data_IF_656115232999
#
_entry.id   IF_656115232999
#
_cell.length_a   1.000
_cell.length_b   1.000
_cell.length_c   1.000
_cell.angle_alpha   90.00
_cell.angle_beta   90.00
_cell.angle_gamma   90.00
#
_symmetry.space_group_name_H-M   'P 1'
#
loop_
_entity.id
_entity.type
_entity.pdbx_description
1 polymer ?
#
# COMPACT_ATOMS: atom_id res chain seq x y z
N UNK A 1 18.58 -18.74 -9.34
CA UNK A 1 17.61 -18.39 -10.09
C UNK A 1 17.74 -16.49 -10.63
N UNK A 2 18.03 -16.19 -11.67
CA UNK A 2 18.01 -14.42 -12.02
C UNK A 2 17.04 -13.93 -12.04
N UNK A 3 16.40 -13.22 -11.51
CA UNK A 3 15.23 -12.46 -11.59
C UNK A 3 15.25 -10.95 -12.77
N UNK A 4 15.13 -12.21 -13.68
CA UNK A 4 15.01 -10.94 -15.30
C UNK A 4 13.60 -10.03 -15.08
N UNK A 5 14.01 -8.33 -14.15
CA UNK A 5 13.27 -8.07 -14.30
C UNK A 5 13.10 -6.65 -15.21
N UNK A 6 12.11 -5.93 -15.73
CA UNK A 6 11.97 -5.10 -16.44
C UNK A 6 12.54 -3.79 -15.69
N UNK A 7 12.93 -2.61 -16.14
CA UNK A 7 12.78 -1.48 -15.21
C UNK A 7 11.80 -1.07 -14.83
N UNK A 8 10.59 -1.51 -15.04
CA UNK A 8 9.24 -0.94 -15.03
C UNK A 8 8.66 -1.72 -13.84
N UNK A 9 8.84 -3.12 -13.65
CA UNK A 9 8.68 -4.28 -12.49
C UNK A 9 9.53 -3.77 -11.46
N UNK A 10 10.77 -3.48 -11.64
CA UNK A 10 11.91 -2.85 -10.55
C UNK A 10 11.37 -1.27 -10.18
N UNK A 11 10.80 -0.53 -11.16
CA UNK A 11 10.66 0.21 -10.52
C UNK A 11 8.96 0.26 -9.13
N UNK A 12 8.39 -1.03 -10.03
CA UNK A 12 6.92 -0.69 -9.26
C UNK A 12 7.13 -1.27 -7.67
N UNK A 13 8.60 -2.38 -8.09
CA UNK A 13 8.67 -3.22 -6.76
C UNK A 13 9.31 -2.19 -5.40
N UNK A 14 9.92 -0.98 -6.62
CA UNK A 14 11.15 -0.12 -4.67
C UNK A 14 9.63 0.98 -4.45
N UNK A 15 8.62 1.32 -5.47
CA UNK A 15 7.87 2.07 -5.05
C UNK A 15 6.72 1.15 -4.32
N UNK A 16 6.74 0.06 -4.33
CA UNK A 16 5.93 -0.99 -3.01
C UNK A 16 6.75 -1.06 -2.46
N UNK A 17 8.01 -1.30 -1.82
CA UNK A 17 8.93 -1.36 -0.76
C UNK A 17 9.10 0.09 -0.15
N UNK A 18 9.11 1.17 -0.36
CA UNK A 18 9.24 2.17 0.12
C UNK A 18 7.95 2.88 0.76
N UNK A 19 6.86 2.15 0.01
CA UNK A 19 5.43 2.87 0.59
C UNK A 19 5.17 1.40 1.99
N UNK A 20 5.53 0.34 1.45
CA UNK A 20 5.41 -0.94 2.89
C UNK A 20 6.11 -0.29 3.72
N UNK A 21 7.34 -0.25 3.76
CA UNK A 21 8.45 0.53 4.80
C UNK A 21 7.56 1.51 5.29
N UNK A 22 7.63 2.61 5.09
CA UNK A 22 6.73 3.71 5.56
C UNK A 22 5.70 3.28 6.41
N UNK A 23 4.56 2.23 5.81
CA UNK A 23 3.54 2.15 6.42
C UNK A 23 3.59 1.35 7.76
N UNK A 24 5.46 0.57 7.90
CA UNK A 24 5.26 -0.23 8.89
C UNK A 24 5.97 0.56 9.90
N UNK A 25 6.76 2.20 9.30
CA UNK A 25 7.73 2.49 10.69
C UNK A 25 6.54 3.78 11.08
N UNK A 26 5.97 4.46 10.03
CA UNK A 26 5.15 5.54 10.42
C UNK A 26 3.95 5.26 10.68
N UNK A 27 3.18 4.14 10.58
CA UNK A 27 1.76 3.78 11.17
C UNK A 27 1.29 2.84 11.97
N UNK A 28 1.66 1.38 11.44
CA UNK A 28 2.18 0.48 12.33
C UNK A 28 2.57 0.70 13.40
N UNK A 29 3.49 0.82 13.66
CA UNK A 29 4.49 0.55 14.51
C UNK A 29 3.92 1.43 15.78
N UNK A 30 3.77 2.72 15.18
CA UNK A 30 3.27 3.71 16.57
C UNK A 30 1.75 3.78 16.74
N UNK A 31 1.06 2.66 15.67
CA UNK A 31 -0.27 2.48 16.47
C UNK A 31 -0.25 1.11 17.30
N UNK A 32 0.82 0.27 17.29
CA UNK A 32 0.68 -0.62 18.04
C UNK A 32 1.48 -0.47 19.60
N UNK A 33 2.21 0.80 19.74
CA UNK A 33 2.69 1.19 20.69
C UNK A 33 2.16 1.61 22.05
N UNK A 34 0.80 2.70 21.28
CA UNK A 34 0.20 3.09 22.15
C UNK A 34 -0.69 2.64 23.21
N UNK A 35 -1.11 1.59 22.95
CA UNK A 35 -2.39 0.60 23.53
C UNK A 35 -1.62 -0.55 24.62
N UNK A 36 -2.09 -0.83 25.86
CA UNK A 36 -1.75 -1.17 26.82
C UNK A 36 -1.86 -3.14 26.60
N UNK A 37 -3.43 -3.10 25.92
CA UNK A 37 -3.89 -4.44 26.08
C UNK A 37 -3.90 -5.37 24.25
N UNK A 38 -3.48 -6.18 24.45
CA UNK A 38 -3.17 -6.90 23.12
C UNK A 38 -4.43 -6.92 21.98
N UNK A 39 -5.86 -6.96 22.68
CA UNK A 39 -7.19 -6.85 21.62
C UNK A 39 -7.01 -5.46 21.07
N UNK A 40 -6.43 -4.52 21.98
CA UNK A 40 -6.53 -3.42 21.11
C UNK A 40 -5.48 -2.68 20.09
N UNK A 41 -4.48 -3.39 20.21
CA UNK A 41 -3.64 -3.90 19.61
C UNK A 41 -3.56 -3.99 18.12
N UNK A 42 -4.68 -5.42 17.98
CA UNK A 42 -5.37 -6.36 17.04
C UNK A 42 -5.85 -5.42 16.14
N UNK A 43 -7.01 -4.88 17.35
CA UNK A 43 -8.01 -3.47 16.12
C UNK A 43 -7.29 -2.55 15.10
N UNK A 44 -6.52 -1.88 15.98
CA UNK A 44 -5.70 -1.13 15.67
C UNK A 44 -5.16 -1.43 14.31
N UNK A 45 -4.33 -2.44 14.12
CA UNK A 45 -3.55 -3.19 13.36
C UNK A 45 -4.29 -3.17 12.12
N UNK A 46 -5.32 -3.77 12.50
CA UNK A 46 -6.61 -4.28 11.45
C UNK A 46 -6.91 -2.94 11.04
N UNK A 47 -7.33 -1.78 11.60
CA UNK A 47 -7.70 -0.64 11.12
C UNK A 47 -6.73 -0.08 10.15
N UNK A 48 -5.53 -0.23 10.39
CA UNK A 48 -4.33 0.61 9.40
C UNK A 48 -4.27 -0.12 8.42
N UNK A 49 -4.36 -1.32 8.28
CA UNK A 49 -4.25 -2.22 7.21
C UNK A 49 -5.68 -2.39 6.21
N UNK A 50 -6.75 -1.67 7.18
CA UNK A 50 -8.06 -1.24 6.31
C UNK A 50 -7.75 -0.06 5.03
N UNK A 51 -7.27 0.81 6.18
CA UNK A 51 -6.96 2.26 5.71
C UNK A 51 -5.96 2.03 4.14
N UNK A 52 -4.91 1.15 4.73
CA UNK A 52 -3.71 0.88 3.88
C UNK A 52 -4.31 0.39 2.31
N UNK A 53 -5.13 -0.72 2.73
CA UNK A 53 -6.13 -1.91 1.37
C UNK A 53 -7.00 -0.54 0.87
N UNK A 54 -7.95 0.05 1.49
CA UNK A 54 -8.67 1.39 0.93
C UNK A 54 -7.67 2.36 -0.29
N UNK A 55 -6.77 2.75 0.35
CA UNK A 55 -5.98 3.58 -0.20
C UNK A 55 -5.38 2.99 -2.08
N UNK A 56 -4.61 1.73 -1.65
CA UNK A 56 -4.02 0.97 -2.79
C UNK A 56 -5.21 0.85 -3.80
N UNK A 57 -6.50 0.42 -2.93
CA UNK A 57 -7.67 -0.05 -4.16
C UNK A 57 -8.26 0.79 -5.03
N UNK A 58 -8.73 1.88 -3.97
CA UNK A 58 -9.11 3.07 -4.84
C UNK A 58 -8.23 3.79 -5.77
N UNK A 59 -6.43 4.03 -5.34
CA UNK A 59 -5.76 4.54 -6.14
C UNK A 59 -5.07 3.79 -7.93
N UNK A 60 -5.59 2.34 -7.00
CA UNK A 60 -5.23 1.40 -8.27
C UNK A 60 -6.53 1.27 -9.28
N UNK A 61 -7.98 1.28 -8.84
CA UNK A 61 -9.06 1.25 -9.40
C UNK A 61 -9.10 2.62 -10.40
N UNK A 62 -8.66 3.81 -9.60
CA UNK A 62 -8.68 5.40 -10.15
C UNK A 62 -7.41 5.33 -11.39
N UNK A 63 -6.20 4.44 -11.22
CA UNK A 63 -5.52 4.65 -12.05
C UNK A 63 -5.78 3.67 -13.12
N UNK A 64 -6.70 2.83 -13.25
CA UNK A 64 -6.94 2.26 -13.88
C UNK A 64 -8.27 2.65 -14.78
N UNK A 65 -9.09 3.20 -14.47
CA UNK A 65 -10.25 3.92 -14.93
C UNK A 65 -9.73 5.09 -15.74
N UNK A 66 -8.97 5.68 -15.04
CA UNK A 66 -7.83 6.64 -16.04
C UNK A 66 -7.12 6.15 -17.46
N UNK A 67 -6.58 4.89 -17.60
CA UNK A 67 -5.72 4.17 -18.65
C UNK A 67 -7.03 3.84 -19.36
N UNK A 68 -7.77 3.22 -19.18
CA UNK A 68 -8.75 2.43 -19.61
C UNK A 68 -9.71 3.38 -20.81
N UNK A 69 -9.98 4.67 -20.26
CA UNK A 69 -10.57 6.19 -20.67
C UNK A 69 -9.81 6.71 -22.00
N UNK A 70 -8.39 6.48 -21.16
CA UNK A 70 -7.20 7.24 -22.61
C UNK A 70 -7.99 7.13 -23.92
N UNK A 71 -7.74 6.21 -24.31
CA UNK A 71 -8.25 6.16 -25.87
C UNK A 71 -9.39 6.63 -26.62
N UNK A 72 -10.58 6.93 -25.46
CA UNK A 72 -11.89 7.22 -25.87
C UNK A 72 -11.49 8.54 -25.65
N UNK A 73 -11.10 9.38 -24.94
CA UNK A 73 -10.79 11.46 -24.74
C UNK A 73 -9.36 11.04 -25.60
N UNK A 74 -8.39 10.64 -25.53
CA UNK A 74 -7.18 11.24 -26.54
C UNK A 74 -7.65 11.21 -27.92
#
# INVERSE_FOLDING_TARGET
MSLDLTTTELAIAMAAGIVGAGYIAFILIPAMAVYGRLWEKVTAALLTLFMLATLLGMGGALGLAVVWSYDRYA
#
